data_IF_707306629504
#
_entry.id   IF_707306629504
#
_cell.length_a   1.000
_cell.length_b   1.000
_cell.length_c   1.000
_cell.angle_alpha   90.00
_cell.angle_beta   90.00
_cell.angle_gamma   90.00
#
_symmetry.space_group_name_H-M   'P 1'
#
loop_
_entity.id
_entity.type
_entity.pdbx_description
1 polymer ?
#
# COMPACT_ATOMS: atom_id res chain seq x y z
N UNK A 1 -2.77 17.04 4.27
CA UNK A 1 -2.23 15.72 5.03
C UNK A 1 -0.96 15.85 5.05
N UNK A 2 -0.27 14.95 6.19
CA UNK A 2 1.12 15.09 6.08
C UNK A 2 1.90 13.86 5.56
N UNK A 3 2.90 13.84 5.24
CA UNK A 3 3.75 12.65 5.01
C UNK A 3 4.42 12.00 6.01
N UNK A 4 4.32 10.62 6.15
CA UNK A 4 5.16 10.02 7.25
C UNK A 4 5.78 8.89 6.57
N UNK A 5 6.37 8.33 7.40
CA UNK A 5 6.70 6.98 7.41
C UNK A 5 5.72 5.94 7.79
N UNK A 6 6.16 4.72 7.08
CA UNK A 6 5.28 3.69 7.23
C UNK A 6 5.52 3.02 8.16
N UNK A 7 4.31 2.83 9.38
CA UNK A 7 4.18 1.63 10.54
C UNK A 7 4.69 1.00 10.32
N UNK A 8 5.43 -0.35 11.29
CA UNK A 8 5.53 -1.57 11.15
C UNK A 8 4.64 -2.45 10.32
N UNK A 9 3.54 -2.52 10.62
CA UNK A 9 2.45 -3.38 9.97
C UNK A 9 2.12 -2.82 8.84
N UNK A 10 2.00 -1.62 8.40
CA UNK A 10 2.33 -1.14 6.77
C UNK A 10 3.01 -1.61 6.32
N UNK A 11 4.90 -1.78 6.78
CA UNK A 11 5.56 -1.80 5.90
C UNK A 11 5.39 -3.53 5.91
N UNK A 12 5.21 -4.50 6.58
CA UNK A 12 5.11 -5.58 6.69
C UNK A 12 4.29 -6.15 5.43
N UNK A 13 2.56 -5.18 5.29
CA UNK A 13 1.98 -5.51 3.97
C UNK A 13 2.45 -5.27 2.87
N UNK A 14 3.31 -4.02 2.96
CA UNK A 14 4.02 -3.26 1.44
C UNK A 14 5.15 -4.91 1.51
N UNK A 15 5.82 -5.32 2.35
CA UNK A 15 7.36 -6.21 1.59
C UNK A 15 6.24 -7.48 1.46
N UNK A 16 5.37 -8.00 2.04
CA UNK A 16 3.86 -8.92 1.60
C UNK A 16 3.90 -8.60 0.12
N UNK A 17 3.21 -7.82 -0.50
CA UNK A 17 2.77 -7.19 -1.37
C UNK A 17 3.16 -7.03 -2.97
N UNK A 18 4.96 -6.37 -2.51
CA UNK A 18 6.13 -6.81 -3.46
C UNK A 18 6.51 -7.81 -3.39
N UNK A 19 7.05 -8.75 -2.57
CA UNK A 19 6.91 -10.11 -2.86
C UNK A 19 6.14 -11.05 -3.76
N UNK A 20 4.79 -10.10 -3.85
CA UNK A 20 3.71 -10.97 -4.70
C UNK A 20 3.88 -10.69 -6.18
N UNK A 21 4.49 -9.64 -6.10
CA UNK A 21 4.10 -8.59 -7.58
C UNK A 21 4.80 -8.82 -8.98
N UNK A 22 4.11 -8.47 -9.45
CA UNK A 22 4.60 -9.47 -11.23
C UNK A 22 5.18 -8.03 -12.08
N UNK A 23 6.47 -8.63 -12.01
CA UNK A 23 7.74 -8.01 -12.95
C UNK A 23 7.47 -6.69 -12.27
N UNK A 24 7.60 -6.83 -11.43
CA UNK A 24 8.11 -5.25 -10.71
C UNK A 24 8.86 -5.52 -9.27
N UNK A 25 9.99 -5.03 -8.86
CA UNK A 25 10.57 -4.64 -7.44
C UNK A 25 10.93 -3.38 -7.45
N UNK A 26 10.65 -2.99 -6.32
CA UNK A 26 11.62 -1.25 -6.51
C UNK A 26 13.00 -1.24 -6.10
N UNK A 27 13.46 -0.33 -6.32
CA UNK A 27 14.84 -0.45 -6.05
C UNK A 27 14.91 -0.08 -4.22
N UNK A 28 15.83 -0.02 -3.97
CA UNK A 28 16.48 -0.14 -2.86
C UNK A 28 16.12 1.25 -1.75
N UNK A 29 16.28 2.49 -2.92
CA UNK A 29 16.71 3.58 -2.19
C UNK A 29 14.50 3.89 -1.90
N UNK A 30 14.29 3.50 -3.32
CA UNK A 30 12.93 3.80 -3.33
C UNK A 30 11.76 2.98 -2.23
N UNK A 31 12.39 1.98 -1.38
CA UNK A 31 11.68 1.28 -0.20
C UNK A 31 12.00 1.58 1.42
N UNK A 32 13.08 2.09 0.98
CA UNK A 32 13.71 2.56 2.35
C UNK A 32 13.30 3.65 2.93
N UNK A 33 13.44 4.47 1.38
CA UNK A 33 13.44 5.63 1.50
C UNK A 33 11.95 6.12 1.46
N UNK A 34 11.08 5.48 1.00
CA UNK A 34 9.46 5.59 1.22
C UNK A 34 8.54 6.42 2.16
N UNK A 35 8.30 7.51 1.81
CA UNK A 35 6.86 8.00 2.64
C UNK A 35 5.43 7.83 2.01
N UNK A 36 4.58 7.84 2.92
CA UNK A 36 3.45 7.32 3.02
C UNK A 36 1.95 8.50 3.53
N UNK A 37 1.39 8.47 2.53
CA UNK A 37 0.10 9.40 3.07
C UNK A 37 -1.01 8.88 2.92
N UNK A 38 -1.82 8.41 4.16
CA UNK A 38 -3.25 7.58 4.45
C UNK A 38 -4.39 8.56 3.32
N UNK A 39 -4.78 7.66 2.83
CA UNK A 39 -5.67 7.99 1.99
C UNK A 39 -7.40 8.90 2.53
N UNK A 40 -7.86 9.42 1.72
CA UNK A 40 -9.15 9.95 2.40
C UNK A 40 -10.20 9.05 1.69
N UNK A 41 -10.21 7.12 2.26
CA UNK A 41 -11.00 6.74 1.77
C UNK A 41 -11.81 6.01 2.50
N UNK A 42 -12.49 6.61 3.50
CA UNK A 42 -13.36 6.11 4.58
C UNK A 42 -13.06 5.56 6.05
N UNK A 43 -11.49 5.71 5.89
CA UNK A 43 -10.69 4.63 6.87
C UNK A 43 -10.37 3.70 6.52
N UNK A 44 -11.00 2.85 5.46
CA UNK A 44 -10.22 1.44 4.86
C UNK A 44 -8.69 1.27 4.91
N UNK A 45 -7.62 2.32 5.19
CA UNK A 45 -6.81 2.48 5.42
C UNK A 45 -5.60 2.20 3.92
N UNK A 46 -5.92 2.71 3.01
CA UNK A 46 -5.17 2.67 1.67
C UNK A 46 -4.09 4.13 2.18
N UNK A 47 -2.79 3.80 1.08
CA UNK A 47 -2.00 4.98 1.53
C UNK A 47 -1.78 5.42 -0.10
N UNK A 48 -1.66 6.68 -0.20
CA UNK A 48 -0.43 6.82 -0.57
C UNK A 48 0.85 6.55 -0.81
N UNK A 49 1.45 6.13 -1.87
CA UNK A 49 3.40 5.95 -1.58
C UNK A 49 4.12 7.08 -2.10
N UNK A 50 5.12 7.38 -1.62
CA UNK A 50 5.76 8.63 -1.82
C UNK A 50 7.49 8.11 -2.28
N UNK A 51 7.89 7.43 -3.26
CA UNK A 51 9.45 6.98 -3.34
C UNK A 51 10.02 8.45 -3.38
N UNK A 52 11.73 8.41 -2.87
CA UNK A 52 12.11 9.54 -2.91
C UNK A 52 12.07 10.25 -4.33
N UNK A 53 12.28 11.85 -4.03
CA UNK A 53 11.81 12.36 -5.21
C UNK A 53 10.46 12.57 -6.31
N UNK A 54 9.27 12.21 -5.80
CA UNK A 54 8.15 11.66 -6.42
C UNK A 54 7.36 13.04 -5.30
N UNK A 55 7.52 13.62 -4.27
CA UNK A 55 6.73 14.61 -3.48
C UNK A 55 6.56 16.28 -4.66
N UNK A 56 5.13 16.47 -4.77
CA UNK A 56 5.34 17.83 -5.63
C UNK A 56 5.23 17.24 -7.04
N UNK A 57 5.00 16.41 -8.07
CA UNK A 57 5.39 15.13 -8.62
C UNK A 57 3.81 15.24 -9.29
N UNK A 58 3.21 15.51 -10.73
CA UNK A 58 2.19 14.75 -11.10
C UNK A 58 2.58 13.26 -12.24
N UNK A 59 1.71 12.39 -11.35
CA UNK A 59 1.86 11.27 -11.27
C UNK A 59 0.93 10.43 -11.71
N UNK A 60 0.86 9.69 -12.52
CA UNK A 60 -0.24 9.04 -12.71
C UNK A 60 -0.09 7.38 -12.64
N UNK A 61 -1.85 7.01 -12.72
CA UNK A 61 -1.77 5.14 -12.93
C UNK A 61 -0.87 4.46 -13.49
N UNK A 62 -0.35 3.72 -13.25
CA UNK A 62 0.60 2.70 -14.11
C UNK A 62 0.11 1.33 -14.18
N UNK A 63 -0.22 0.92 -13.34
CA UNK A 63 -0.91 -0.51 -13.57
C UNK A 63 -0.80 -1.25 -12.05
N UNK A 64 -1.60 -2.30 -11.78
CA UNK A 64 -1.44 -3.12 -10.54
C UNK A 64 -0.53 -4.03 -10.94
N UNK A 65 0.52 -4.54 -9.55
CA UNK A 65 1.23 -4.82 -10.02
C UNK A 65 1.11 -6.48 -9.15
N UNK A 66 0.16 -5.84 -7.60
CA UNK A 66 -0.27 -7.39 -7.23
C UNK A 66 -1.20 -7.23 -6.58
N UNK A 67 -1.75 -7.78 -6.00
CA UNK A 67 -3.31 -8.18 -5.44
C UNK A 67 -3.44 -9.01 -3.79
N UNK A 68 -4.00 -9.31 -3.04
CA UNK A 68 -4.28 -10.28 -1.83
C UNK A 68 -5.85 -10.14 -1.20
N UNK A 69 -5.54 -10.61 -0.12
CA UNK A 69 -6.94 -10.69 0.33
C UNK A 69 -6.94 -11.38 2.01
N UNK A 70 -7.37 -10.48 2.49
CA UNK A 70 -7.62 -10.77 4.28
C UNK A 70 -8.80 -10.36 4.85
N UNK A 71 -9.45 -11.46 6.05
CA UNK A 71 -10.43 -10.70 7.12
C UNK A 71 -9.70 -9.92 7.92
N UNK A 72 -10.66 -9.12 8.13
CA UNK A 72 -10.71 -7.99 9.15
C UNK A 72 -11.07 -8.46 10.56
N UNK A 73 -10.76 -7.90 11.34
CA UNK A 73 -11.68 -8.52 12.94
C UNK A 73 -12.56 -8.73 13.33
N UNK A 74 -13.81 -8.16 12.25
CA UNK A 74 -14.94 -8.13 12.15
C UNK A 74 -15.55 -9.35 11.21
N UNK A 75 -14.31 -9.68 10.84
CA UNK A 75 -14.86 -11.35 9.39
C UNK A 75 -14.99 -10.52 8.34
N UNK A 76 -14.78 -9.67 7.82
CA UNK A 76 -15.65 -8.41 6.39
C UNK A 76 -14.05 -8.81 6.03
N UNK A 77 -14.57 -9.47 4.74
CA UNK A 77 -12.95 -9.57 3.65
C UNK A 77 -12.42 -7.79 3.44
N UNK A 78 -11.02 -7.88 3.26
CA UNK A 78 -10.40 -6.51 2.80
C UNK A 78 -10.01 -7.38 1.56
N UNK A 79 -9.82 -6.46 0.69
CA UNK A 79 -8.60 -6.60 -0.76
C UNK A 79 -7.57 -5.78 -0.78
N UNK A 80 -6.27 -5.91 -0.92
CA UNK A 80 -5.34 -5.20 -1.58
C UNK A 80 -4.87 -5.26 -2.35
N UNK A 81 -4.40 -3.91 -3.10
CA UNK A 81 -3.86 -4.45 -4.19
C UNK A 81 -2.68 -3.18 -4.27
N UNK A 82 -1.69 -3.47 -4.99
CA UNK A 82 -0.50 -2.84 -4.99
C UNK A 82 -0.34 -1.73 -6.20
N UNK A 83 0.11 -0.78 -6.63
CA UNK A 83 0.00 0.14 -7.68
C UNK A 83 0.96 0.70 -7.38
N UNK A 84 1.53 0.99 -9.23
CA UNK A 84 2.73 1.96 -9.53
C UNK A 84 2.31 2.70 -10.11
N UNK A 85 3.01 3.74 -10.43
CA UNK A 85 2.69 4.92 -11.58
C UNK A 85 3.20 4.67 -13.27
N UNK A 86 2.92 5.02 -13.53
CA UNK A 86 3.45 5.12 -15.17
C UNK A 86 4.72 5.48 -15.58
N UNK A 87 5.72 5.46 -14.80
CA UNK A 87 6.83 5.01 -14.40
C UNK A 87 7.42 4.11 -13.93
N UNK A 88 6.98 2.82 -13.65
CA UNK A 88 7.20 1.60 -12.78
C UNK A 88 7.52 2.14 -11.01
N UNK A 89 7.22 3.35 -10.41
CA UNK A 89 7.45 3.33 -8.95
C UNK A 89 6.22 3.06 -8.43
N UNK A 90 6.90 2.95 -7.01
CA UNK A 90 5.40 2.85 -5.75
C UNK A 90 4.55 3.91 -5.65
N UNK A 91 3.19 3.62 -5.88
CA UNK A 91 2.53 4.53 -6.02
C UNK A 91 1.50 4.42 -5.28
N UNK A 92 0.38 3.60 -5.05
CA UNK A 92 -0.90 3.28 -3.92
C UNK A 92 -0.75 1.71 -3.45
N UNK A 93 -1.10 2.07 -2.37
CA UNK A 93 -1.27 0.77 -1.76
C UNK A 93 -3.17 0.70 -1.48
N UNK A 94 -3.86 0.06 -2.48
CA UNK A 94 -5.33 0.77 -1.58
C UNK A 94 -6.06 -1.18 -1.01
N UNK A 95 -7.18 -0.37 -0.11
CA UNK A 95 -7.50 -1.29 0.57
C UNK A 95 -8.79 -1.44 0.56
N UNK A 96 -9.72 -2.19 0.59
CA UNK A 96 -11.39 -2.07 0.04
C UNK A 96 -11.78 -3.12 1.14
N UNK A 97 -12.09 -2.79 1.75
CA UNK A 97 -13.18 -3.51 2.74
C UNK A 97 -14.66 -3.80 1.68
N UNK A 98 -15.23 -5.17 2.06
CA UNK A 98 -16.02 -5.17 1.35
C UNK A 98 -17.61 -4.55 1.48
N UNK A 99 -17.33 -4.20 3.02
CA UNK A 99 -19.34 -3.40 3.16
C UNK A 99 -18.71 -1.98 3.67
N UNK A 100 -17.49 -1.24 2.77
CA UNK A 100 -17.22 -0.50 2.88
C UNK A 100 -16.90 0.53 4.38
N UNK A 101 -16.75 -0.33 5.47
CA UNK A 101 -16.30 -0.15 7.04
C UNK A 101 -14.84 0.20 7.49
N UNK A 102 -14.49 0.93 8.51
CA UNK A 102 -13.56 1.25 8.43
C UNK A 102 -12.60 0.19 8.61
N UNK A 103 -11.37 0.15 8.12
CA UNK A 103 -10.03 -0.99 8.86
C UNK A 103 -10.18 -0.91 10.31
N UNK A 104 -10.98 -2.12 10.68
CA UNK A 104 -10.37 -2.47 11.90
C UNK A 104 -8.96 -2.71 12.56
N UNK A 105 -7.97 -3.74 11.73
CA UNK A 105 -6.78 -3.70 12.25
C UNK A 105 -6.17 -4.44 10.71
N UNK A 106 -4.91 -4.02 10.39
CA UNK A 106 -4.07 -4.50 9.80
C UNK A 106 -3.68 -5.85 9.53
N UNK A 107 -3.74 -7.01 9.10
CA UNK A 107 -3.15 -8.13 9.14
C UNK A 107 -1.92 -8.69 9.96
N UNK A 108 -2.00 -9.59 11.09
CA UNK A 108 -0.80 -10.16 11.55
C UNK A 108 -0.11 -10.66 10.61
N UNK A 109 1.04 -10.50 9.93
CA UNK A 109 1.71 -11.01 8.94
C UNK A 109 3.07 -12.08 9.67
N UNK A 110 2.92 -13.63 9.27
CA UNK A 110 4.28 -14.16 9.89
C UNK A 110 4.97 -13.65 9.95
N UNK A 111 5.79 -13.51 11.11
CA UNK A 111 7.13 -13.25 11.37
C UNK A 111 8.22 -14.09 10.40
N UNK A 112 9.42 -13.20 9.98
CA UNK A 112 10.28 -13.90 9.27
C UNK A 112 11.17 -14.45 9.63
#
# INVERSE_FOLDING_TARGET
>A
MALRKPTDDENALLDLMIARADAFTPSAADRTGLSVETMNDGGMGSLRLFPPGTRGKSRVFGRRVSDWAFDDLDGVQVTVALVVDANDRLYELELWKSDFGRLLRLPELPAK
#
